data_IF_584513859493
#
_entry.id   IF_584513859493
#
_cell.length_a   1.000
_cell.length_b   1.000
_cell.length_c   1.000
_cell.angle_alpha   90.00
_cell.angle_beta   90.00
_cell.angle_gamma   90.00
#
_symmetry.space_group_name_H-M   'P 1'
#
loop_
_entity.id
_entity.type
_entity.pdbx_description
1 polymer ?
#
# COMPACT_ATOMS: atom_id res chain seq x y z
N UNK A 1 -57.95 2.29 23.38
CA UNK A 1 -57.49 1.54 21.92
C UNK A 1 -55.93 2.66 21.06
N UNK A 2 -55.01 1.52 22.06
CA UNK A 2 -53.78 1.92 21.11
C UNK A 2 -53.36 1.40 20.27
N UNK A 3 -53.22 1.50 19.00
CA UNK A 3 -52.58 0.95 17.88
C UNK A 3 -50.96 0.90 18.00
N UNK A 4 -50.46 -0.21 18.18
CA UNK A 4 -48.61 -0.05 18.51
C UNK A 4 -48.99 -0.26 17.02
N UNK A 5 -48.32 0.94 16.10
CA UNK A 5 -47.31 0.67 15.09
C UNK A 5 -46.15 0.00 15.52
N UNK A 6 -46.34 -1.51 14.66
CA UNK A 6 -44.76 -2.43 14.75
C UNK A 6 -44.53 -2.05 13.72
N UNK A 7 -43.34 -1.52 13.17
CA UNK A 7 -42.37 -1.40 12.24
C UNK A 7 -41.71 -2.08 12.23
N UNK A 8 -41.97 -2.97 11.10
CA UNK A 8 -41.79 -4.13 10.50
C UNK A 8 -40.46 -3.25 9.56
N UNK A 9 -39.43 -3.92 10.11
CA UNK A 9 -38.01 -3.51 9.70
C UNK A 9 -38.29 -4.39 8.22
N UNK A 10 -37.81 -3.79 7.10
CA UNK A 10 -38.32 -4.57 5.73
C UNK A 10 -37.00 -5.34 5.80
N UNK A 11 -37.32 -6.14 5.49
CA UNK A 11 -35.73 -8.03 5.77
C UNK A 11 -34.61 -7.39 4.63
N UNK A 12 -35.52 -7.02 3.14
CA UNK A 12 -34.46 -6.49 2.45
C UNK A 12 -33.54 -5.35 2.74
N UNK A 13 -33.69 -4.87 3.54
CA UNK A 13 -32.86 -3.51 3.76
C UNK A 13 -31.65 -4.25 5.16
N UNK A 14 -32.41 -5.33 5.93
CA UNK A 14 -31.44 -5.81 6.94
C UNK A 14 -30.37 -6.86 5.59
N UNK A 15 -30.80 -7.63 4.83
CA UNK A 15 -29.56 -8.43 3.95
C UNK A 15 -28.87 -7.13 3.30
N UNK A 16 -29.21 -6.47 2.44
CA UNK A 16 -28.10 -5.34 2.01
C UNK A 16 -27.52 -4.74 3.12
N UNK A 17 -27.82 -4.37 3.87
CA UNK A 17 -26.79 -3.57 5.02
C UNK A 17 -25.60 -4.87 5.93
N UNK A 18 -26.41 -5.96 5.93
CA UNK A 18 -25.10 -6.91 5.60
C UNK A 18 -24.15 -7.59 4.97
N UNK A 19 -24.70 -7.90 4.14
CA UNK A 19 -23.69 -7.96 2.58
C UNK A 19 -22.62 -6.59 2.35
N UNK A 20 -23.09 -5.28 2.68
CA UNK A 20 -22.38 -4.06 2.83
C UNK A 20 -21.06 -4.30 3.57
N UNK A 21 -21.63 -5.00 4.95
CA UNK A 21 -20.64 -5.18 5.82
C UNK A 21 -20.08 -6.28 5.99
N UNK A 22 -19.87 -7.34 5.29
CA UNK A 22 -19.42 -8.40 4.59
C UNK A 22 -18.46 -7.81 3.58
N UNK A 23 -18.68 -7.29 2.72
CA UNK A 23 -18.10 -6.44 2.17
C UNK A 23 -17.00 -5.98 2.13
N UNK A 24 -17.41 -5.05 3.21
CA UNK A 24 -16.07 -4.13 4.13
C UNK A 24 -15.30 -4.23 4.77
N UNK A 25 -15.40 -5.85 5.26
CA UNK A 25 -14.45 -6.48 6.44
C UNK A 25 -13.94 -7.08 5.29
N UNK A 26 -14.14 -7.98 4.25
CA UNK A 26 -13.30 -8.46 3.79
C UNK A 26 -11.70 -7.50 2.65
N UNK A 27 -13.06 -6.36 2.57
CA UNK A 27 -11.76 -5.58 1.45
C UNK A 27 -10.70 -4.46 2.57
N UNK A 28 -11.50 -4.60 4.13
CA UNK A 28 -10.28 -4.22 5.01
C UNK A 28 -9.18 -5.15 5.54
N UNK A 29 -9.70 -6.95 5.53
CA UNK A 29 -8.85 -7.21 5.62
C UNK A 29 -7.71 -7.33 4.81
N UNK A 30 -7.86 -7.30 3.59
CA UNK A 30 -7.29 -7.28 2.07
C UNK A 30 -6.01 -5.99 2.21
N UNK A 31 -6.37 -4.79 2.96
CA UNK A 31 -5.76 -3.53 3.29
C UNK A 31 -4.68 -4.02 4.20
N UNK A 32 -5.27 -4.43 5.14
CA UNK A 32 -4.30 -5.30 6.35
C UNK A 32 -3.16 -5.61 6.01
N UNK A 33 -3.37 -6.94 4.97
CA UNK A 33 -2.82 -7.64 4.45
C UNK A 33 -1.68 -7.38 3.52
N UNK A 34 -2.12 -6.55 2.91
CA UNK A 34 -1.19 -5.61 1.63
C UNK A 34 -0.19 -4.71 2.83
N UNK A 35 -0.59 -4.09 3.95
CA UNK A 35 -0.10 -2.80 4.82
C UNK A 35 1.06 -3.98 5.54
N UNK A 36 0.73 -5.22 6.01
CA UNK A 36 1.78 -6.34 6.53
C UNK A 36 2.94 -6.93 5.36
N UNK A 37 2.48 -6.76 4.14
CA UNK A 37 3.10 -7.56 3.33
C UNK A 37 4.27 -5.95 2.91
N UNK A 38 3.64 -5.19 2.75
CA UNK A 38 4.46 -3.23 2.55
C UNK A 38 5.34 -3.53 3.95
N UNK A 39 5.01 -3.66 5.14
CA UNK A 39 6.00 -3.76 6.11
C UNK A 39 7.32 -4.35 6.18
N UNK A 40 6.85 -5.77 5.71
CA UNK A 40 7.70 -6.82 5.59
C UNK A 40 8.79 -6.50 4.70
N UNK A 41 8.50 -6.06 3.09
CA UNK A 41 9.03 -5.73 2.10
C UNK A 41 9.67 -4.45 2.25
N UNK A 42 9.64 -3.54 3.25
CA UNK A 42 10.75 -2.35 3.58
C UNK A 42 11.78 -3.16 3.81
N UNK A 43 11.83 -4.31 4.84
CA UNK A 43 12.82 -4.91 5.22
C UNK A 43 14.09 -5.69 4.33
N UNK A 44 13.47 -6.25 2.94
CA UNK A 44 14.07 -6.74 2.44
C UNK A 44 15.38 -6.23 1.71
N UNK A 45 16.51 -6.92 1.50
CA UNK A 45 17.75 -5.68 1.43
C UNK A 45 18.71 -5.45 1.93
N UNK A 46 17.23 -5.12 3.50
CA UNK A 46 18.41 -4.96 4.71
C UNK A 46 19.32 -5.34 5.76
N UNK A 47 19.19 -5.32 6.96
CA UNK A 47 20.13 -5.70 7.90
C UNK A 47 19.52 -6.74 8.32
N UNK A 48 17.83 -7.11 8.43
CA UNK A 48 17.00 -7.87 8.99
C UNK A 48 16.16 -9.04 7.93
N UNK A 49 17.04 -8.51 6.32
CA UNK A 49 16.66 -9.43 5.54
C UNK A 49 17.09 -11.03 5.99
N UNK A 50 16.80 -12.30 5.70
CA UNK A 50 16.69 -13.78 6.28
C UNK A 50 15.85 -14.45 5.69
N UNK A 51 15.96 -15.77 5.77
CA UNK A 51 14.79 -16.19 5.15
C UNK A 51 14.01 -16.63 5.36
N UNK A 52 13.78 -16.82 7.14
CA UNK A 52 12.39 -16.40 7.56
C UNK A 52 11.31 -14.66 7.30
N UNK A 53 11.64 -13.91 6.86
CA UNK A 53 11.56 -12.72 6.34
C UNK A 53 10.89 -13.21 5.15
N UNK A 54 11.52 -14.09 4.33
CA UNK A 54 11.11 -14.25 2.51
C UNK A 54 9.86 -15.25 2.74
N UNK A 55 10.18 -16.42 3.91
CA UNK A 55 9.16 -17.27 4.01
C UNK A 55 8.00 -16.34 4.48
N UNK A 56 7.45 -15.24 5.42
CA UNK A 56 6.79 -14.49 5.95
C UNK A 56 5.90 -13.89 4.85
N UNK A 57 6.82 -13.25 3.80
CA UNK A 57 6.60 -12.60 2.16
C UNK A 57 6.13 -12.99 1.33
N UNK A 58 6.14 -14.96 1.51
CA UNK A 58 5.65 -15.44 0.70
C UNK A 58 4.11 -16.13 1.20
N UNK A 59 4.23 -16.31 2.64
CA UNK A 59 2.72 -16.37 3.30
C UNK A 59 2.20 -15.43 2.86
N UNK A 60 2.35 -14.21 3.58
CA UNK A 60 1.49 -13.05 3.37
C UNK A 60 0.98 -12.43 1.87
N UNK A 61 1.66 -12.91 0.95
CA UNK A 61 1.55 -12.99 -0.56
C UNK A 61 0.24 -14.08 -1.21
N UNK A 62 0.33 -14.89 -0.64
CA UNK A 62 -0.52 -16.22 -1.17
C UNK A 62 -1.51 -15.54 -0.07
N UNK A 63 -2.03 -15.53 0.95
CA UNK A 63 -2.70 -14.55 1.62
C UNK A 63 -3.44 -13.50 1.29
N UNK A 64 -2.92 -13.04 0.50
CA UNK A 64 -3.51 -11.38 -0.04
C UNK A 64 -3.97 -11.50 -1.43
N UNK A 65 -3.83 -12.54 -1.93
CA UNK A 65 -4.18 -12.98 -3.93
C UNK A 65 -5.30 -13.77 -3.09
N UNK A 66 -5.39 -14.49 -1.98
CA UNK A 66 -6.73 -14.92 -1.66
C UNK A 66 -7.95 -14.29 -1.42
N UNK A 67 -7.29 -13.59 -0.71
CA UNK A 67 -8.53 -11.87 -0.18
C UNK A 67 -8.38 -11.10 -1.82
N UNK A 68 -8.06 -10.90 -2.54
CA UNK A 68 -7.75 -10.28 -3.77
C UNK A 68 -8.83 -10.92 -4.91
N UNK A 69 -8.66 -12.36 -4.33
CA UNK A 69 -9.89 -13.16 -5.65
C UNK A 69 -11.05 -13.04 -5.08
N UNK A 70 -11.49 -13.28 -4.04
CA UNK A 70 -12.58 -13.22 -3.34
C UNK A 70 -13.22 -11.80 -3.26
N UNK A 71 -12.01 -10.92 -2.96
CA UNK A 71 -12.82 -9.13 -3.14
C UNK A 71 -13.36 -9.19 -4.32
N UNK A 72 -12.73 -9.00 -5.60
CA UNK A 72 -13.08 -9.14 -6.52
C UNK A 72 -14.18 -9.88 -7.69
N UNK A 73 -14.88 -11.10 -7.06
CA UNK A 73 -15.49 -11.89 -7.26
C UNK A 73 -16.66 -11.19 -6.63
N UNK A 74 -16.70 -10.93 -5.41
CA UNK A 74 -17.82 -10.52 -4.20
C UNK A 74 -18.55 -9.25 -5.09
N UNK A 75 -17.13 -8.39 -4.87
CA UNK A 75 -17.47 -6.93 -5.30
C UNK A 75 -17.80 -6.63 -6.70
N UNK A 76 -17.76 -7.88 -7.43
CA UNK A 76 -18.00 -7.23 -9.05
C UNK A 76 -19.74 -7.94 -9.07
N UNK A 77 -19.95 -9.33 -7.90
CA UNK A 77 -21.27 -9.50 -8.16
C UNK A 77 -22.16 -8.14 -7.78
N UNK A 78 -21.88 -7.55 -6.69
CA UNK A 78 -22.48 -6.64 -6.01
C UNK A 78 -22.60 -5.42 -6.89
N UNK A 79 -21.90 -4.85 -7.42
CA UNK A 79 -21.76 -3.84 -8.36
C UNK A 79 -22.61 -4.17 -10.06
N UNK A 80 -22.88 -5.50 -10.00
CA UNK A 80 -23.51 -5.78 -11.37
C UNK A 80 -25.46 -5.75 -10.99
N UNK A 81 -25.03 -6.09 -9.93
CA UNK A 81 -27.19 -5.93 -9.66
C UNK A 81 -27.30 -4.60 -9.86
N UNK A 82 -27.91 -5.27 -10.53
CA UNK A 82 -29.03 -3.62 -11.23
C UNK A 82 -29.91 -3.23 -9.96
N UNK A 83 -30.58 -3.71 -9.32
CA UNK A 83 -31.74 -3.43 -8.27
C UNK A 83 -30.32 -3.07 -6.85
N UNK A 84 -30.00 -2.77 -6.73
CA UNK A 84 -28.85 -2.29 -5.26
C UNK A 84 -29.74 -0.61 -5.35
N UNK A 85 -29.72 -0.72 -4.36
CA UNK A 85 -30.32 1.06 -3.74
C UNK A 85 -28.72 1.74 -3.92
N UNK A 86 -29.26 3.30 -4.50
CA UNK A 86 -28.32 4.13 -4.60
C UNK A 86 -27.84 4.33 -3.67
N UNK A 87 -27.52 4.51 -2.75
CA UNK A 87 -26.60 4.92 -0.96
C UNK A 87 -25.67 3.52 -0.82
N UNK A 88 -26.32 2.12 -1.72
CA UNK A 88 -25.38 0.72 -1.31
C UNK A 88 -24.44 0.62 -2.18
N UNK A 89 -24.83 1.39 -2.93
CA UNK A 89 -24.33 1.30 -5.00
C UNK A 89 -23.07 1.86 -4.49
N UNK A 90 -23.16 3.27 -3.84
CA UNK A 90 -22.51 4.32 -3.90
C UNK A 90 -21.35 3.92 -2.92
N UNK A 91 -21.32 3.15 -2.13
CA UNK A 91 -20.73 2.40 -0.90
C UNK A 91 -20.34 1.10 -1.27
N UNK A 92 -20.34 0.50 -2.20
CA UNK A 92 -20.01 -0.42 -2.56
C UNK A 92 -18.51 0.08 -4.25
N UNK A 93 -19.15 0.93 -4.22
CA UNK A 93 -18.19 1.66 -5.46
C UNK A 93 -16.74 1.97 -4.81
N UNK A 94 -17.46 2.43 -3.71
CA UNK A 94 -15.81 3.13 -2.66
C UNK A 94 -15.25 1.65 -2.57
N UNK A 95 -15.74 0.84 -1.84
CA UNK A 95 -15.12 -0.04 -1.35
C UNK A 95 -14.00 -0.75 -2.53
N UNK A 96 -14.80 -0.80 -4.10
CA UNK A 96 -14.26 -0.97 -5.33
C UNK A 96 -12.66 -0.23 -5.27
N UNK A 97 -13.16 1.03 -5.39
CA UNK A 97 -11.98 1.81 -5.11
C UNK A 97 -10.74 1.85 -4.49
N UNK A 98 -11.09 1.40 -3.10
CA UNK A 98 -10.38 1.22 -2.05
C UNK A 98 -9.44 -0.29 -2.34
N UNK A 99 -10.19 -1.50 -2.63
CA UNK A 99 -9.65 -2.32 -3.28
C UNK A 99 -8.70 -2.64 -4.11
N UNK A 100 -9.11 -1.71 -5.88
CA UNK A 100 -8.07 -1.58 -6.45
C UNK A 100 -7.09 -0.83 -6.50
N UNK A 101 -7.02 0.31 -5.34
CA UNK A 101 -6.17 0.95 -5.08
C UNK A 101 -5.00 0.35 -4.11
N UNK A 102 -5.64 -0.73 -3.40
CA UNK A 102 -4.46 -1.80 -2.49
C UNK A 102 -3.94 -2.43 -3.65
N UNK A 103 -4.94 -3.07 -4.04
CA UNK A 103 -3.57 -4.03 -5.27
C UNK A 103 -2.72 -3.68 -5.82
N UNK A 104 -3.47 -2.08 -6.62
CA UNK A 104 -1.80 -1.57 -7.17
C UNK A 104 -0.40 -1.47 -6.19
N UNK A 105 -0.91 -0.99 -5.04
CA UNK A 105 -0.11 -1.18 -3.74
C UNK A 105 0.85 -2.20 -4.10
N UNK A 106 0.00 -3.43 -3.44
CA UNK A 106 0.52 -4.50 -3.28
C UNK A 106 1.27 -4.95 -5.03
N UNK A 107 0.88 -5.08 -5.61
CA UNK A 107 1.64 -5.33 -7.22
C UNK A 107 2.92 -4.61 -7.03
N UNK A 108 3.21 -2.94 -6.81
CA UNK A 108 4.03 -1.89 -6.59
C UNK A 108 5.42 -2.81 -5.87
N UNK A 109 4.60 -3.39 -4.24
CA UNK A 109 5.35 -4.23 -3.29
C UNK A 109 6.59 -5.06 -4.02
N UNK A 110 5.58 -6.07 -4.58
CA UNK A 110 5.78 -7.36 -4.83
C UNK A 110 7.20 -7.24 -6.53
N UNK A 111 6.68 -6.25 -7.05
CA UNK A 111 7.56 -5.69 -8.25
C UNK A 111 9.21 -4.95 -7.23
N UNK A 112 8.96 -4.75 -6.69
CA UNK A 112 10.04 -4.20 -5.47
C UNK A 112 10.87 -4.95 -4.70
N UNK A 113 9.86 -5.90 -4.29
CA UNK A 113 10.51 -7.42 -3.44
C UNK A 113 11.34 -8.44 -4.40
N UNK A 114 10.40 -8.54 -5.83
CA UNK A 114 11.45 -9.31 -6.63
C UNK A 114 12.06 -8.61 -7.18
N UNK A 115 12.71 -7.24 -7.70
CA UNK A 115 14.46 -6.15 -7.88
C UNK A 115 15.16 -6.82 -6.69
N UNK A 116 14.60 -6.24 -5.63
CA UNK A 116 15.57 -6.70 -4.41
C UNK A 116 16.09 -8.31 -4.35
N UNK A 117 15.62 -8.98 -4.70
CA UNK A 117 15.35 -10.80 -4.44
C UNK A 117 16.71 -11.28 -5.48
N UNK A 118 16.53 -9.93 -6.59
CA UNK A 118 17.69 -10.85 -7.40
C UNK A 118 19.01 -9.92 -7.43
N UNK A 119 18.93 -8.45 -6.62
CA UNK A 119 19.78 -8.00 -6.08
C UNK A 119 20.86 -8.34 -4.82
N UNK A 120 19.78 -9.42 -4.05
CA UNK A 120 19.84 -9.74 -2.88
C UNK A 120 19.75 -10.96 -2.22
N UNK A 121 20.72 -12.09 -3.10
CA UNK A 121 20.42 -13.56 -2.88
C UNK A 121 21.00 -14.09 -1.45
N UNK A 122 20.23 -14.76 -0.81
CA UNK A 122 20.68 -15.44 0.11
C UNK A 122 21.12 -16.39 0.40
N UNK A 123 21.18 -17.67 -0.81
CA UNK A 123 21.79 -18.55 -1.36
C UNK A 123 23.29 -17.75 -1.79
N UNK A 124 23.57 -16.37 -2.36
CA UNK A 124 25.08 -16.54 -2.56
C UNK A 124 25.09 -15.23 -2.01
N UNK A 125 25.75 -16.07 -0.24
CA UNK A 125 26.94 -15.78 0.47
C UNK A 125 28.05 -15.45 -0.01
N UNK A 126 28.21 -14.59 -1.02
CA UNK A 126 29.13 -14.56 -1.61
C UNK A 126 30.25 -12.99 -0.42
N UNK A 127 31.03 -13.31 -0.51
CA UNK A 127 31.85 -12.49 0.79
C UNK A 127 32.09 -11.05 0.56
N UNK A 128 31.50 -10.38 -0.08
CA UNK A 128 30.86 -9.24 -0.74
C UNK A 128 30.37 -8.15 -0.78
N UNK A 129 29.46 -8.58 0.75
CA UNK A 129 28.72 -7.97 1.56
C UNK A 129 29.04 -7.59 2.73
N UNK A 130 29.51 -6.08 3.25
CA UNK A 130 30.06 -5.92 4.69
C UNK A 130 28.93 -6.15 5.60
N UNK A 131 28.92 -7.17 6.20
CA UNK A 131 28.38 -7.29 7.26
C UNK A 131 28.61 -6.14 8.47
N UNK A 132 27.94 -5.36 8.48
CA UNK A 132 27.95 -3.98 9.29
C UNK A 132 27.03 -3.55 9.99
N UNK A 133 25.69 -4.97 9.95
CA UNK A 133 24.63 -4.68 11.01
C UNK A 133 24.68 -5.57 12.53
N UNK A 134 24.89 -4.48 13.40
CA UNK A 134 24.95 -5.04 14.66
C UNK A 134 23.72 -6.57 14.61
N UNK A 135 24.17 -7.92 15.13
CA UNK A 135 24.38 -8.62 15.79
C UNK A 135 24.17 -8.97 17.40
N UNK A 136 23.04 -9.13 17.98
CA UNK A 136 22.72 -8.99 19.41
C UNK A 136 24.30 -9.66 20.42
N UNK A 137 24.35 -9.36 21.43
CA UNK A 137 25.20 -9.25 22.69
C UNK A 137 26.57 -10.46 21.75
N UNK A 138 27.84 -9.17 21.64
CA UNK A 138 29.13 -9.48 22.10
C UNK A 138 30.26 -10.52 21.93
N UNK A 139 29.68 -11.47 22.70
CA UNK A 139 29.96 -12.87 22.91
C UNK A 139 29.97 -13.86 21.56
N UNK A 140 28.49 -13.77 20.70
CA UNK A 140 28.84 -14.17 19.91
C UNK A 140 29.22 -13.66 17.83
N UNK A 141 29.73 -12.47 18.32
CA UNK A 141 30.54 -12.01 17.21
C UNK A 141 31.93 -12.60 17.24
N UNK A 142 32.34 -12.89 18.22
CA UNK A 142 33.62 -13.27 18.66
C UNK A 142 34.14 -14.60 18.20
N UNK A 143 33.05 -15.76 18.64
CA UNK A 143 32.57 -17.03 18.18
C UNK A 143 32.69 -17.10 16.29
N UNK A 144 32.37 -16.09 15.93
CA UNK A 144 31.80 -16.67 14.26
C UNK A 144 33.04 -15.80 13.72
N UNK A 145 34.07 -14.55 14.09
CA UNK A 145 35.41 -14.24 13.87
C UNK A 145 36.21 -15.31 13.68
N UNK A 146 36.04 -16.08 14.81
CA UNK A 146 37.29 -17.73 14.93
C UNK A 146 36.58 -18.91 13.97
N UNK A 147 35.02 -18.99 13.31
CA UNK A 147 34.60 -20.00 13.02
C UNK A 147 34.65 -19.83 11.14
N UNK A 148 35.45 -19.51 10.33
CA UNK A 148 35.32 -19.11 9.22
C UNK A 148 35.90 -20.54 8.80
N UNK A 149 34.64 -21.36 8.87
CA UNK A 149 34.66 -22.87 7.78
C UNK A 149 34.23 -22.45 7.09
N UNK A 150 34.99 -23.06 6.00
CA UNK A 150 34.89 -22.77 4.34
C UNK A 150 33.60 -23.60 3.88
N UNK A 151 32.96 -22.55 3.45
CA UNK A 151 31.02 -22.59 2.98
C UNK A 151 31.03 -22.95 1.98
N UNK A 152 30.92 -24.26 1.51
CA UNK A 152 31.04 -25.37 0.49
C UNK A 152 29.59 -25.04 0.08
N UNK A 153 30.00 -24.34 -1.53
CA UNK A 153 28.58 -23.84 -2.43
C UNK A 153 27.51 -25.12 -2.61
N UNK A 154 26.84 -25.20 -2.02
CA UNK A 154 25.48 -26.17 -1.74
C UNK A 154 24.97 -25.35 -3.46
N UNK A 155 25.04 -26.16 -4.76
CA UNK A 155 24.39 -25.85 -6.04
C UNK A 155 23.04 -26.13 -5.92
N UNK A 156 21.94 -26.98 -4.40
CA UNK A 156 21.03 -27.08 -4.60
C UNK A 156 20.40 -25.72 -3.64
N UNK A 157 21.15 -25.06 -2.83
CA UNK A 157 20.36 -23.60 -2.48
C UNK A 157 20.13 -22.89 -2.86
N UNK A 158 21.20 -22.27 -4.30
CA UNK A 158 21.08 -21.89 -5.20
C UNK A 158 19.96 -21.54 -6.05
N UNK A 159 19.57 -23.01 -6.52
CA UNK A 159 18.73 -23.88 -7.10
C UNK A 159 16.98 -23.32 -6.91
N UNK A 160 16.92 -23.63 -5.46
CA UNK A 160 15.78 -23.02 -4.92
C UNK A 160 15.37 -21.78 -5.07
N UNK A 161 16.46 -20.94 -4.65
CA UNK A 161 16.39 -19.28 -4.63
C UNK A 161 15.66 -19.10 -5.80
N UNK A 162 16.52 -19.38 -7.05
CA UNK A 162 16.13 -19.41 -8.48
C UNK A 162 14.07 -19.68 -8.92
N UNK A 163 14.15 -20.71 -8.06
CA UNK A 163 12.60 -21.39 -8.22
C UNK A 163 11.82 -20.67 -7.38
N UNK A 164 12.37 -19.48 -6.12
CA UNK A 164 10.90 -18.65 -5.65
C UNK A 164 11.19 -17.48 -6.51
N UNK A 165 12.15 -17.16 -6.87
CA UNK A 165 12.23 -16.06 -7.62
C UNK A 165 11.07 -16.25 -8.94
N UNK A 166 11.31 -16.95 -9.67
CA UNK A 166 10.39 -17.50 -10.48
C UNK A 166 9.03 -17.91 -10.22
N UNK A 167 8.61 -18.35 -9.17
CA UNK A 167 7.23 -18.49 -8.59
C UNK A 167 6.73 -16.72 -8.06
N UNK A 168 7.99 -15.75 -7.65
CA UNK A 168 7.38 -14.63 -7.55
C UNK A 168 6.99 -13.90 -8.93
N UNK A 169 7.48 -13.92 -9.69
CA UNK A 169 7.61 -13.38 -11.15
C UNK A 169 6.16 -14.22 -11.51
N UNK A 170 6.16 -15.20 -11.15
CA UNK A 170 4.64 -15.53 -12.25
C UNK A 170 3.78 -15.12 -11.40
N UNK A 171 3.52 -14.58 -9.87
CA UNK A 171 2.70 -14.13 -8.99
C UNK A 171 2.41 -12.88 -9.05
N UNK A 172 3.13 -11.98 -9.75
CA UNK A 172 2.93 -10.70 -10.23
C UNK A 172 2.81 -10.71 -11.54
N UNK A 173 2.35 -11.24 -12.36
CA UNK A 173 1.91 -11.32 -14.15
C UNK A 173 0.47 -11.60 -13.62
N UNK A 174 0.33 -12.80 -12.40
CA UNK A 174 -1.71 -13.09 -11.97
C UNK A 174 -2.04 -11.75 -11.76
N UNK A 175 -1.35 -10.96 -10.80
CA UNK A 175 -1.61 -10.01 -9.88
C UNK A 175 -1.91 -9.10 -11.10
N UNK A 176 -1.02 -8.56 -12.10
CA UNK A 176 -1.17 -7.58 -13.08
C UNK A 176 -2.37 -7.99 -13.85
N UNK A 177 -2.42 -9.30 -14.44
CA UNK A 177 -3.48 -9.72 -15.01
C UNK A 177 -4.82 -9.34 -14.43
N UNK A 178 -4.79 -9.85 -12.48
CA UNK A 178 -6.20 -9.01 -12.23
C UNK A 178 -6.58 -7.62 -12.32
N UNK A 179 -5.43 -7.08 -12.13
CA UNK A 179 -5.88 -5.28 -11.88
C UNK A 179 -6.25 -5.24 -13.71
N UNK A 180 -6.02 -5.54 -14.30
CA UNK A 180 -6.29 -5.52 -16.31
C UNK A 180 -7.54 -6.02 -16.07
N UNK A 181 -8.36 -7.39 -15.51
CA UNK A 181 -9.43 -8.21 -15.63
C UNK A 181 -10.56 -6.89 -14.56
N UNK A 182 -10.04 -5.89 -13.17
CA UNK A 182 -11.13 -5.34 -12.59
C UNK A 182 -11.67 -4.07 -13.35
N UNK A 183 -10.27 -3.53 -13.80
CA UNK A 183 -10.50 -2.58 -15.06
C UNK A 183 -12.23 -2.65 -16.09
N UNK A 184 -11.62 -3.86 -16.46
CA UNK A 184 -12.78 -3.91 -18.18
C UNK A 184 -13.77 -4.49 -17.16
N UNK A 185 -14.28 -4.86 -16.21
CA UNK A 185 -15.30 -5.90 -15.42
C UNK A 185 -16.22 -4.79 -14.78
N UNK A 186 -16.22 -4.05 -13.99
CA UNK A 186 -16.62 -2.52 -13.48
C UNK A 186 -16.14 -1.23 -13.75
N UNK A 187 -17.29 -0.52 -14.35
CA UNK A 187 -17.02 0.64 -14.91
C UNK A 187 -16.78 2.17 -14.06
N UNK A 188 -16.15 1.91 -12.86
CA UNK A 188 -16.20 2.88 -11.45
C UNK A 188 -14.95 3.90 -11.65
N UNK A 189 -15.21 4.55 -12.23
CA UNK A 189 -14.10 5.54 -12.34
C UNK A 189 -14.12 6.27 -10.63
N UNK A 190 -12.20 6.22 -10.76
CA UNK A 190 -11.63 6.48 -9.28
C UNK A 190 -11.69 7.82 -8.89
N UNK A 191 -12.08 8.62 -9.82
CA UNK A 191 -12.51 10.37 -9.41
C UNK A 191 -14.19 10.35 -9.61
N UNK A 192 -14.73 9.43 -9.60
CA UNK A 192 -16.72 9.48 -9.65
C UNK A 192 -17.11 9.39 -7.85
N UNK A 193 -16.18 8.76 -7.42
CA UNK A 193 -16.33 8.18 -6.28
C UNK A 193 -15.86 9.34 -4.97
N UNK A 194 -17.00 9.64 -4.25
CA UNK A 194 -17.55 10.94 -3.06
C UNK A 194 -16.36 10.13 -1.82
N UNK A 195 -15.25 10.69 -1.38
CA UNK A 195 -14.74 10.60 0.21
C UNK A 195 -15.63 10.40 1.16
N UNK A 196 -15.83 9.45 1.33
CA UNK A 196 -16.95 9.22 3.03
C UNK A 196 -15.81 9.34 4.08
N UNK A 197 -15.52 10.56 4.71
CA UNK A 197 -14.93 10.75 5.90
C UNK A 197 -15.72 9.69 6.93
N UNK A 198 -14.74 9.33 7.88
CA UNK A 198 -15.06 8.61 8.91
C UNK A 198 -15.25 9.24 10.07
N UNK A 199 -16.92 9.53 10.25
CA UNK A 199 -17.60 10.17 11.20
C UNK A 199 -16.30 9.62 12.63
N UNK A 200 -15.94 10.93 12.76
CA UNK A 200 -14.85 10.10 13.68
C UNK A 200 -15.16 10.19 14.88
N UNK A 201 -14.77 9.16 15.37
CA UNK A 201 -14.48 8.28 16.89
C UNK A 201 -14.08 9.28 17.26
N UNK A 202 -14.36 9.81 18.57
CA UNK A 202 -13.73 10.98 19.63
C UNK A 202 -12.04 9.87 19.73
N UNK A 203 -11.13 10.58 19.48
CA UNK A 203 -9.70 10.04 19.76
C UNK A 203 -9.59 9.06 21.54
N UNK A 204 -9.75 7.88 21.29
CA UNK A 204 -9.79 7.53 22.37
C UNK A 204 -7.89 7.75 22.58
N UNK A 205 -7.98 8.27 23.98
CA UNK A 205 -6.69 8.25 24.67
C UNK A 205 -6.24 6.83 24.99
N UNK A 206 -5.43 6.70 24.34
CA UNK A 206 -4.50 5.21 24.87
C UNK A 206 -3.14 6.07 24.84
N UNK A 207 -2.76 5.99 26.39
CA UNK A 207 -1.23 6.35 26.67
C UNK A 207 -0.60 4.82 26.41
N UNK A 208 0.49 4.95 25.50
CA UNK A 208 1.01 4.38 25.58
C UNK A 208 1.89 3.92 24.27
N UNK A 209 2.58 4.49 23.90
CA UNK A 209 4.24 3.87 23.50
C UNK A 209 4.97 5.16 22.50
N UNK A 210 5.92 6.26 23.42
CA UNK A 210 6.77 7.16 22.86
C UNK A 210 7.36 6.70 21.31
N UNK A 211 7.72 7.73 20.33
CA UNK A 211 8.51 7.27 19.50
C UNK A 211 8.95 9.03 19.39
N UNK A 212 9.93 9.42 20.39
CA UNK A 212 10.25 10.46 20.16
C UNK A 212 10.63 11.13 18.71
N UNK A 213 9.91 11.84 17.65
CA UNK A 213 10.19 12.45 16.61
C UNK A 213 10.69 14.17 17.08
N UNK A 214 12.19 14.33 17.34
CA UNK A 214 12.51 15.28 17.87
C UNK A 214 11.71 16.72 16.51
N UNK A 215 10.67 16.98 17.22
CA UNK A 215 9.68 18.36 16.31
C UNK A 215 10.94 19.53 17.39
N UNK A 216 11.74 20.35 16.22
CA UNK A 216 12.44 21.36 16.85
C UNK A 216 11.01 22.47 16.81
N UNK A 217 10.50 22.62 17.93
CA UNK A 217 9.96 23.93 18.32
C UNK A 217 10.71 25.08 18.21
N UNK A 218 10.04 26.17 17.75
CA UNK A 218 10.58 27.59 17.14
C UNK A 218 8.91 27.97 16.98
N UNK A 219 8.89 28.63 17.45
CA UNK A 219 7.66 29.99 17.31
C UNK A 219 6.42 30.36 16.35
N UNK A 220 5.21 30.31 17.21
CA UNK A 220 3.94 30.84 17.12
C UNK A 220 4.00 32.13 15.59
N UNK A 221 3.68 32.08 14.84
CA UNK A 221 2.81 32.69 14.16
C UNK A 221 2.02 32.32 13.27
N UNK A 222 0.52 32.49 13.40
CA UNK A 222 -0.47 32.24 13.12
C UNK A 222 -0.40 32.86 11.42
N UNK A 223 0.21 32.00 10.19
CA UNK A 223 -0.16 32.18 8.80
C UNK A 223 -0.39 31.03 8.09
N UNK A 224 -1.15 30.30 7.84
CA UNK A 224 -0.88 29.02 7.28
C UNK A 224 -1.03 29.12 5.96
N UNK A 225 -0.10 29.54 4.93
CA UNK A 225 0.32 29.82 3.46
C UNK A 225 -0.43 28.67 2.43
N UNK A 226 -1.56 29.15 2.30
CA UNK A 226 -2.31 29.08 1.39
C UNK A 226 -1.36 28.64 -0.38
N UNK A 227 -0.20 27.02 0.12
CA UNK A 227 0.27 26.94 -1.03
C UNK A 227 0.24 26.79 -2.77
N UNK A 228 -1.55 26.56 -2.88
CA UNK A 228 -2.11 27.09 -4.07
C UNK A 228 -1.95 28.94 -4.23
N UNK A 229 -2.06 30.03 -3.43
CA UNK A 229 -1.88 31.23 -3.42
C UNK A 229 -0.32 31.48 -3.81
N UNK A 230 0.78 31.01 -3.21
CA UNK A 230 2.02 31.20 -3.09
C UNK A 230 2.33 30.87 -4.80
N UNK A 231 1.75 29.59 -5.41
CA UNK A 231 2.28 29.24 -6.45
C UNK A 231 1.74 30.34 -7.68
N UNK A 232 0.50 30.62 -7.59
CA UNK A 232 -0.18 31.99 -8.59
C UNK A 232 0.38 32.91 -8.58
N UNK A 233 1.08 33.82 -7.36
CA UNK A 233 1.72 34.93 -7.55
C UNK A 233 3.52 34.42 -7.85
N UNK A 234 4.20 33.10 -7.83
CA UNK A 234 5.05 32.87 -8.79
C UNK A 234 5.33 32.91 -9.88
N UNK A 235 4.14 32.39 -10.40
CA UNK A 235 3.58 32.39 -11.82
C UNK A 235 3.69 33.65 -12.27
N UNK A 236 2.89 34.47 -12.23
CA UNK A 236 2.27 35.57 -12.25
C UNK A 236 4.03 37.01 -11.93
N UNK A 237 4.41 36.78 -11.45
CA UNK A 237 5.46 37.51 -11.37
C UNK A 237 6.53 36.88 -12.42
N UNK A 238 6.45 35.68 -12.82
CA UNK A 238 7.53 35.40 -13.85
C UNK A 238 6.89 35.51 -14.84
N UNK A 239 5.82 35.56 -15.17
CA UNK A 239 5.12 35.94 -16.95
C UNK A 239 5.64 37.75 -16.68
N UNK A 240 5.17 38.42 -15.53
CA UNK A 240 5.50 39.77 -15.29
C UNK A 240 7.20 40.22 -15.66
N UNK A 241 7.95 39.69 -15.21
CA UNK A 241 9.75 39.56 -15.40
C UNK A 241 9.96 39.70 -16.64
N UNK A 242 9.15 38.52 -17.58
CA UNK A 242 9.87 37.75 -18.93
C UNK A 242 8.78 39.21 -19.92
N UNK A 243 7.76 39.81 -19.44
CA UNK A 243 7.39 40.83 -20.24
C UNK A 243 7.82 42.02 -20.20
N UNK A 244 8.36 42.69 -19.67
CA UNK A 244 9.43 43.43 -18.92
C UNK A 244 10.73 43.42 -19.93
N UNK A 245 11.44 42.27 -19.86
CA UNK A 245 12.29 42.18 -20.45
C UNK A 245 12.38 42.18 -21.81
N UNK A 246 11.15 41.80 -22.78
CA UNK A 246 10.72 41.30 -23.98
C UNK A 246 10.55 43.03 -24.15
N UNK A 247 9.69 43.94 -23.53
CA UNK A 247 9.43 45.51 -23.78
C UNK A 247 10.98 46.01 -23.76
N UNK A 248 11.89 45.66 -23.05
CA UNK A 248 13.61 45.93 -22.93
C UNK A 248 13.87 46.04 -24.42
N UNK A 249 14.08 44.48 -24.15
CA UNK A 249 14.79 44.08 -26.00
C UNK A 249 14.13 44.21 -27.10
N UNK A 250 13.16 45.15 -27.10
CA UNK A 250 12.29 45.77 -28.27
C UNK A 250 12.88 46.89 -28.36
N UNK A 251 12.80 47.68 -27.09
CA UNK A 251 13.26 49.23 -27.61
C UNK A 251 14.57 49.16 -27.56
N UNK A 252 15.74 47.83 -27.51
CA UNK A 252 17.07 48.25 -27.56
C UNK A 252 17.87 48.03 -29.28
N UNK A 253 16.65 46.88 -29.60
CA UNK A 253 16.44 46.36 -31.01
C UNK A 253 15.90 47.23 -32.13
N UNK A 254 14.67 48.09 -31.63
CA UNK A 254 14.19 48.95 -32.42
C UNK A 254 15.37 50.47 -32.44
#
# INVERSE_FOLDING_TARGET
MYIQNIKVANEGTVNSMKTREECKAYVDALIKVVACYRHLATSVGGSSDCSNLRDELKRTRERAQDLAVGNRNRLTLCLRDKNLPKDDQAEMECLWVAFSSSLELFHADMCKVFEMGQSFSLSSQNNLLVQTGMSGATSDIAARALSVQKINYDETVSSVDRLEQKDLEEQIDKVDKMIYDIEMKVNVLRWTVEAKEPKYADPVSNDTSSVDVLSLEDDDNDQCCDRGQVIVSVILCGVAMVAVVLSVCVVYLA
#
